data_IF_848820729395
#
_entry.id   IF_848820729395
#
_cell.length_a   1.000
_cell.length_b   1.000
_cell.length_c   1.000
_cell.angle_alpha   90.00
_cell.angle_beta   90.00
_cell.angle_gamma   90.00
#
_symmetry.space_group_name_H-M   'P 1'
#
loop_
_entity.id
_entity.type
_entity.pdbx_description
1 polymer ?
#
# COMPACT_ATOMS: atom_id res chain seq x y z
N UNK A 1 10.24 6.54 -10.14
CA UNK A 1 9.67 7.55 -9.79
C UNK A 1 8.32 7.41 -9.30
N UNK A 2 8.09 5.87 -8.72
CA UNK A 2 6.81 5.75 -8.56
C UNK A 2 5.71 6.86 -7.72
N UNK A 3 6.71 7.26 -6.63
CA UNK A 3 5.91 7.79 -5.86
C UNK A 3 5.49 9.41 -6.84
N UNK A 4 6.25 9.81 -7.41
CA UNK A 4 6.08 10.94 -8.48
C UNK A 4 4.80 10.84 -9.77
N UNK A 5 3.83 9.03 -9.91
CA UNK A 5 3.50 9.14 -10.36
C UNK A 5 1.75 10.17 -10.33
N UNK A 6 1.48 10.20 -9.38
CA UNK A 6 -0.07 10.79 -8.96
C UNK A 6 0.79 12.66 -9.52
N UNK A 7 1.59 12.73 -9.19
CA UNK A 7 2.20 14.68 -9.04
C UNK A 7 2.35 14.77 -10.83
N UNK A 8 3.14 13.92 -11.40
CA UNK A 8 3.55 13.81 -12.73
C UNK A 8 2.18 13.91 -13.54
N UNK A 9 0.96 13.08 -13.45
CA UNK A 9 -0.21 13.09 -13.45
C UNK A 9 -1.37 14.57 -13.39
N UNK A 10 -1.04 15.17 -12.50
CA UNK A 10 -1.35 16.26 -11.87
C UNK A 10 -1.00 17.16 -12.41
N UNK A 11 0.48 17.10 -13.17
CA UNK A 11 1.20 18.38 -13.80
C UNK A 11 0.91 18.02 -15.33
N UNK A 12 0.37 17.45 -15.46
CA UNK A 12 -0.15 17.04 -16.88
C UNK A 12 1.37 16.29 -17.69
N UNK A 13 1.86 15.46 -17.18
CA UNK A 13 3.25 14.56 -17.57
C UNK A 13 4.79 15.35 -17.31
N UNK A 14 4.55 16.32 -16.77
CA UNK A 14 5.79 17.45 -16.45
C UNK A 14 6.13 16.81 -15.03
N UNK A 15 7.52 16.86 -14.84
CA UNK A 15 8.50 16.88 -14.35
C UNK A 15 9.68 17.84 -14.08
N UNK A 16 10.24 17.87 -12.61
CA UNK A 16 11.65 18.68 -12.57
C UNK A 16 12.98 17.70 -13.21
N UNK A 17 13.35 18.76 -13.88
CA UNK A 17 14.57 18.71 -14.75
C UNK A 17 16.06 18.82 -13.74
N UNK A 18 17.24 18.76 -14.31
CA UNK A 18 18.52 19.03 -13.49
C UNK A 18 18.71 20.88 -13.49
N UNK A 19 17.94 21.10 -14.56
CA UNK A 19 17.88 22.79 -14.87
C UNK A 19 17.38 23.33 -13.98
N UNK A 20 16.83 23.12 -13.03
CA UNK A 20 15.28 23.24 -11.94
C UNK A 20 14.15 24.00 -13.18
N UNK A 21 13.81 22.90 -13.86
CA UNK A 21 12.49 23.34 -14.53
C UNK A 21 11.33 22.07 -14.68
N UNK A 22 10.41 22.80 -15.19
CA UNK A 22 9.60 21.53 -16.02
C UNK A 22 9.38 21.27 -17.32
N UNK A 23 9.90 19.88 -17.18
CA UNK A 23 10.29 19.37 -18.47
C UNK A 23 8.77 17.98 -18.80
N UNK A 24 8.67 17.68 -20.22
CA UNK A 24 7.68 16.31 -20.61
C UNK A 24 8.69 15.61 -19.94
N UNK A 25 7.46 14.67 -19.20
CA UNK A 25 8.46 13.33 -18.65
C UNK A 25 8.24 12.47 -19.23
N UNK A 26 9.07 11.18 -19.94
CA UNK A 26 8.68 10.15 -20.39
C UNK A 26 8.85 8.71 -19.40
N UNK A 27 7.49 8.45 -18.86
CA UNK A 27 7.59 7.36 -18.08
C UNK A 27 7.18 6.31 -18.93
N UNK A 28 7.94 4.59 -18.33
CA UNK A 28 8.08 3.86 -18.74
C UNK A 28 7.01 2.84 -17.76
N UNK A 29 6.23 2.25 -18.56
CA UNK A 29 5.05 1.33 -17.65
C UNK A 29 5.44 -0.03 -18.01
N UNK A 30 6.54 -0.73 -17.43
CA UNK A 30 6.65 -2.02 -17.64
C UNK A 30 5.97 -2.80 -18.50
N UNK A 31 4.61 -3.00 -18.25
CA UNK A 31 3.38 -3.68 -18.61
C UNK A 31 2.04 -2.46 -18.30
N UNK A 32 0.92 -3.67 -19.25
CA UNK A 32 -0.08 -3.04 -19.19
C UNK A 32 -0.65 -2.67 -17.60
N UNK A 33 -0.74 -3.12 -16.64
CA UNK A 33 -1.40 -3.54 -15.38
C UNK A 33 -1.33 -2.04 -14.69
N UNK A 34 -0.58 -1.03 -14.89
CA UNK A 34 -0.92 0.07 -13.99
C UNK A 34 -2.00 1.29 -14.92
N UNK A 35 -1.33 1.16 -16.39
CA UNK A 35 -2.68 1.99 -17.10
C UNK A 35 -3.78 1.89 -16.71
N UNK A 36 -4.56 0.56 -17.02
CA UNK A 36 -5.85 0.65 -16.49
C UNK A 36 -6.42 0.91 -15.05
N UNK A 37 -5.37 0.75 -14.12
CA UNK A 37 -5.71 1.14 -12.37
C UNK A 37 -5.67 2.45 -12.48
N UNK A 38 -5.07 3.50 -13.05
CA UNK A 38 -5.10 4.66 -12.91
C UNK A 38 -6.27 4.96 -13.71
N UNK A 39 -6.19 4.93 -14.73
CA UNK A 39 -7.84 4.76 -16.15
C UNK A 39 -8.71 4.87 -15.57
N UNK A 40 -9.09 3.64 -14.24
CA UNK A 40 -10.45 2.67 -13.66
C UNK A 40 -10.41 4.15 -12.69
N UNK A 41 -9.40 4.40 -12.00
CA UNK A 41 -9.47 5.41 -10.83
C UNK A 41 -10.41 6.28 -11.17
N UNK A 42 -9.62 7.15 -12.46
CA UNK A 42 -9.88 8.59 -12.99
C UNK A 42 -11.20 8.51 -13.22
N UNK A 43 -11.66 7.70 -14.00
CA UNK A 43 -13.06 7.85 -14.31
C UNK A 43 -13.83 7.52 -12.98
N UNK A 44 -14.08 6.41 -12.12
CA UNK A 44 -14.83 6.46 -10.95
C UNK A 44 -15.07 7.68 -10.46
N UNK A 45 -13.87 8.68 -10.26
CA UNK A 45 -13.76 9.60 -9.00
C UNK A 45 -14.35 11.00 -10.04
N UNK A 46 -14.36 10.95 -11.33
CA UNK A 46 -15.24 11.79 -12.66
C UNK A 46 -16.53 11.58 -12.38
N UNK A 47 -16.77 10.31 -12.10
CA UNK A 47 -18.60 10.03 -11.95
C UNK A 47 -18.71 10.20 -10.46
N UNK A 48 -18.03 9.56 -9.82
CA UNK A 48 -18.76 9.43 -8.42
C UNK A 48 -18.40 10.79 -7.05
N UNK A 49 -17.51 11.69 -7.72
CA UNK A 49 -16.77 12.43 -6.42
C UNK A 49 -16.09 11.85 -5.81
N UNK A 50 -14.79 12.61 -5.13
CA UNK A 50 -13.66 12.07 -4.55
C UNK A 50 -14.86 10.92 -3.07
N UNK A 51 -13.39 10.75 -2.24
CA UNK A 51 -13.97 10.10 -1.13
C UNK A 51 -14.00 10.28 0.02
N UNK A 52 -14.77 10.10 1.20
CA UNK A 52 -14.81 10.97 2.58
C UNK A 52 -13.79 10.06 3.21
N UNK A 53 -12.94 10.43 3.48
CA UNK A 53 -12.12 9.42 4.30
C UNK A 53 -12.12 8.81 5.71
N UNK A 54 -13.80 10.08 6.20
CA UNK A 54 -13.94 9.49 7.31
C UNK A 54 -14.98 7.82 7.58
N UNK A 55 -15.70 8.37 6.15
CA UNK A 55 -16.97 6.73 6.07
C UNK A 55 -16.36 5.88 5.22
N UNK A 56 -15.46 6.10 4.57
CA UNK A 56 -14.65 4.96 3.19
C UNK A 56 -14.49 4.03 4.05
N UNK A 57 -14.28 2.62 3.50
CA UNK A 57 -13.63 1.67 4.14
C UNK A 57 -12.13 1.72 3.76
N UNK A 58 -11.36 0.68 4.34
CA UNK A 58 -9.61 0.59 3.99
C UNK A 58 -9.47 -0.41 2.84
N UNK A 59 -8.30 -0.48 2.64
CA UNK A 59 -7.77 -1.63 1.22
C UNK A 59 -6.51 -1.92 2.06
N UNK A 60 -6.76 -3.29 2.44
CA UNK A 60 -5.41 -3.87 2.80
C UNK A 60 -4.26 -4.36 1.82
N UNK A 61 -3.50 -3.86 1.26
CA UNK A 61 -2.68 -4.61 0.00
C UNK A 61 -1.99 -5.35 0.44
N UNK A 62 -1.68 -6.89 0.06
CA UNK A 62 -1.26 -7.49 -0.10
C UNK A 62 -0.04 -7.61 -1.20
N UNK A 63 1.17 -7.87 -1.47
CA UNK A 63 1.72 -8.03 -1.96
C UNK A 63 3.23 -8.56 -2.11
N UNK A 64 3.14 -9.80 -3.45
CA UNK A 64 4.00 -10.58 -3.36
C UNK A 64 5.18 -10.24 -3.42
N UNK A 65 6.48 -10.65 -2.69
CA UNK A 65 7.75 -9.79 -2.42
C UNK A 65 8.40 -11.84 -2.56
N UNK A 66 8.01 -11.85 -4.19
CA UNK A 66 9.16 -12.88 -4.71
C UNK A 66 10.79 -13.10 -4.40
N UNK A 67 11.07 -12.10 -4.53
CA UNK A 67 12.22 -11.48 -5.14
C UNK A 67 12.68 -10.68 -4.10
N UNK A 68 13.84 -10.11 -4.08
CA UNK A 68 14.61 -8.78 -3.64
C UNK A 68 13.98 -7.80 -4.03
N UNK A 69 13.86 -6.70 -3.39
CA UNK A 69 13.42 -5.53 -3.86
C UNK A 69 14.11 -4.61 -5.26
N UNK A 70 14.58 -5.35 -6.03
CA UNK A 70 15.16 -5.54 -7.15
C UNK A 70 13.88 -4.63 -8.82
N UNK A 71 12.89 -4.51 -8.08
CA UNK A 71 11.27 -3.50 -8.37
C UNK A 71 11.46 -2.45 -8.20
N UNK A 72 12.40 -1.63 -7.24
CA UNK A 72 12.44 -0.45 -6.45
C UNK A 72 13.50 0.01 -6.66
N UNK A 73 14.18 0.20 -8.00
CA UNK A 73 15.16 0.89 -8.04
C UNK A 73 16.69 0.58 -8.45
N UNK A 74 17.03 -0.55 -8.11
CA UNK A 74 17.77 -0.99 -8.22
C UNK A 74 18.37 -2.36 -9.03
N UNK A 75 18.16 -2.30 -10.17
CA UNK A 75 17.73 -2.99 -11.58
C UNK A 75 18.99 -4.26 -11.89
N UNK A 76 19.36 -5.11 -11.62
CA UNK A 76 20.67 -5.60 -11.77
C UNK A 76 20.42 -6.04 -13.33
N UNK A 77 19.30 -6.73 -13.07
CA UNK A 77 18.77 -7.53 -14.52
C UNK A 77 17.79 -6.32 -15.76
N UNK A 78 17.71 -5.58 -15.12
CA UNK A 78 16.99 -4.32 -16.07
C UNK A 78 18.46 -3.71 -16.90
N UNK A 79 18.31 -3.60 -18.41
CA UNK A 79 19.51 -2.66 -18.88
C UNK A 79 18.42 -2.44 -20.38
N UNK A 80 18.87 -1.35 -20.97
CA UNK A 80 18.79 -0.93 -22.47
C UNK A 80 19.46 -1.76 -23.41
N UNK A 81 18.40 -2.35 -24.51
CA UNK A 81 18.82 -2.93 -25.48
C UNK A 81 19.97 -1.98 -26.32
N UNK A 82 21.30 -1.85 -26.84
CA UNK A 82 21.38 -1.27 -27.39
C UNK A 82 22.23 -1.41 -28.61
N UNK A 83 21.24 -2.53 -29.78
CA UNK A 83 21.20 -3.12 -30.84
C UNK A 83 20.18 -3.52 -31.16
N UNK A 84 19.77 -3.96 -32.13
CA UNK A 84 18.73 -4.87 -32.89
C UNK A 84 19.26 -6.40 -33.11
N UNK A 85 18.53 -7.44 -31.98
CA UNK A 85 19.00 -8.74 -31.97
C UNK A 85 18.27 -9.84 -31.20
N UNK A 86 18.78 -10.62 -30.69
CA UNK A 86 17.82 -11.92 -29.92
C UNK A 86 18.41 -12.04 -28.30
N UNK A 87 17.66 -11.58 -27.43
CA UNK A 87 18.03 -11.54 -25.87
C UNK A 87 17.71 -12.93 -25.85
N UNK A 88 18.37 -14.04 -25.23
CA UNK A 88 17.96 -15.40 -24.51
C UNK A 88 18.43 -15.59 -23.18
N UNK A 89 17.60 -16.76 -22.55
CA UNK A 89 17.37 -17.07 -21.21
C UNK A 89 17.79 -18.02 -21.44
N UNK A 90 19.43 -18.56 -20.80
CA UNK A 90 19.92 -20.03 -21.31
C UNK A 90 20.30 -20.05 -19.82
N UNK A 91 20.04 -21.80 -19.14
CA UNK A 91 20.54 -22.37 -18.42
C UNK A 91 21.53 -22.75 -18.82
N UNK A 92 22.46 -23.48 -17.19
CA UNK A 92 23.75 -23.71 -17.15
C UNK A 92 23.89 -24.56 -18.39
N UNK A 93 23.29 -25.81 -18.40
CA UNK A 93 23.55 -26.86 -18.91
C UNK A 93 23.26 -26.45 -20.52
N UNK A 94 22.77 -25.50 -21.23
CA UNK A 94 22.85 -24.67 -22.69
C UNK A 94 21.27 -24.38 -23.00
N UNK A 95 20.64 -24.97 -22.19
CA UNK A 95 19.07 -25.20 -22.46
C UNK A 95 18.08 -23.55 -22.33
N UNK A 96 18.32 -23.20 -23.68
CA UNK A 96 17.24 -21.95 -23.62
C UNK A 96 15.51 -22.05 -23.38
N UNK A 97 15.58 -20.97 -22.81
CA UNK A 97 14.24 -21.33 -21.94
C UNK A 97 13.33 -20.62 -22.58
N UNK A 98 13.98 -18.98 -22.89
CA UNK A 98 13.18 -18.15 -23.88
C UNK A 98 14.13 -17.50 -24.77
N UNK A 99 13.36 -17.62 -25.98
CA UNK A 99 14.28 -16.45 -27.00
C UNK A 99 13.22 -15.07 -27.50
N UNK A 100 13.73 -13.56 -27.15
CA UNK A 100 12.84 -12.93 -28.48
C UNK A 100 13.93 -12.26 -28.90
N UNK A 101 13.34 -12.10 -30.07
CA UNK A 101 13.34 -10.97 -30.96
C UNK A 101 13.42 -9.59 -30.44
N UNK A 102 14.62 -8.19 -30.51
CA UNK A 102 14.71 -7.12 -29.66
C UNK A 102 14.72 -6.01 -30.33
N UNK A 103 14.37 -4.63 -30.32
CA UNK A 103 15.13 -3.59 -31.35
C UNK A 103 15.76 -2.32 -29.98
N UNK A 104 16.71 -1.83 -30.93
CA UNK A 104 17.60 -0.99 -30.21
C UNK A 104 16.87 0.09 -29.57
N UNK A 105 16.96 -0.23 -28.08
CA UNK A 105 16.16 1.03 -27.63
C UNK A 105 15.21 0.59 -26.66
N UNK A 106 14.57 -1.17 -26.82
CA UNK A 106 14.09 -1.85 -25.78
C UNK A 106 14.55 -1.77 -24.49
N UNK A 107 13.71 -1.81 -23.52
CA UNK A 107 14.06 -1.97 -22.08
C UNK A 107 13.92 -3.59 -22.03
N UNK A 108 14.71 -4.22 -21.57
CA UNK A 108 14.78 -6.05 -21.12
C UNK A 108 15.12 -5.60 -19.85
N UNK A 109 14.05 -6.68 -18.80
CA UNK A 109 14.17 -6.87 -17.48
C UNK A 109 13.32 -8.23 -17.33
N UNK A 110 15.08 -9.24 -16.47
CA UNK A 110 14.46 -10.06 -16.01
C UNK A 110 14.48 -10.49 -14.86
N UNK A 111 13.23 -11.34 -14.30
CA UNK A 111 13.08 -11.74 -12.38
C UNK A 111 12.35 -12.88 -12.69
N UNK A 112 12.67 -13.27 -11.58
CA UNK A 112 12.19 -15.17 -11.50
C UNK A 112 11.14 -15.18 -10.15
N UNK A 113 10.81 -15.27 -9.90
CA UNK A 113 9.00 -15.44 -8.95
C UNK A 113 9.70 -16.76 -8.57
N UNK A 114 9.92 -17.62 -6.72
CA UNK A 114 9.74 -18.54 -6.88
C UNK A 114 8.68 -19.00 -5.91
N UNK A 115 8.27 -20.42 -6.19
CA UNK A 115 7.34 -21.53 -5.30
C UNK A 115 7.11 -21.13 -4.09
N UNK A 116 7.73 -20.46 -3.12
CA UNK A 116 7.55 -20.88 -1.40
C UNK A 116 7.20 -19.42 -1.11
N UNK A 117 8.02 -18.28 -1.79
CA UNK A 117 7.02 -17.03 -1.65
C UNK A 117 5.65 -16.62 -2.02
N UNK A 118 5.10 -17.54 -3.32
CA UNK A 118 4.04 -17.74 -3.80
C UNK A 118 3.11 -18.53 -3.30
N UNK A 119 3.56 -19.24 -2.50
CA UNK A 119 2.88 -20.03 -1.39
C UNK A 119 2.67 -19.19 -0.14
N UNK A 120 3.66 -18.38 0.34
CA UNK A 120 3.38 -17.57 1.76
C UNK A 120 2.52 -16.76 1.41
N UNK A 121 2.81 -15.85 0.25
CA UNK A 121 1.25 -14.77 -0.21
C UNK A 121 0.09 -14.94 -0.62
N UNK A 122 -0.13 -16.68 -0.88
CA UNK A 122 -1.24 -16.93 -0.84
C UNK A 122 -1.84 -17.37 0.61
N UNK A 123 -1.07 -18.15 1.59
CA UNK A 123 -0.99 -17.92 2.59
C UNK A 123 -1.15 -16.99 3.87
N UNK A 124 -0.56 -16.42 3.51
CA UNK A 124 -0.72 -14.57 3.97
C UNK A 124 -2.36 -14.27 3.47
N UNK A 125 -2.75 -14.08 2.71
CA UNK A 125 -3.56 -13.54 1.62
C UNK A 125 -5.12 -14.72 2.88
N UNK A 126 -4.83 -15.82 2.73
CA UNK A 126 -5.85 -16.56 3.79
C UNK A 126 -6.18 -15.97 4.55
N UNK A 127 -4.95 -16.05 5.96
CA UNK A 127 -4.76 -15.49 6.71
C UNK A 127 -5.72 -14.39 7.26
N UNK A 128 -5.35 -13.05 6.52
CA UNK A 128 -5.99 -11.67 6.29
C UNK A 128 -7.43 -11.69 6.31
N UNK A 129 -7.89 -12.60 5.01
CA UNK A 129 -9.19 -12.85 4.76
C UNK A 129 -10.12 -13.20 5.96
N UNK A 130 -9.56 -14.11 6.46
CA UNK A 130 -9.61 -14.89 7.58
C UNK A 130 -9.79 -13.90 8.91
N UNK A 131 -9.05 -13.32 9.13
CA UNK A 131 -9.02 -11.99 10.31
C UNK A 131 -9.91 -11.22 10.25
N UNK A 132 -10.32 -10.41 8.99
CA UNK A 132 -11.06 -8.95 8.75
C UNK A 132 -12.30 -9.77 8.04
N UNK A 133 -12.70 -11.25 7.62
CA UNK A 133 -14.14 -11.33 6.84
C UNK A 133 -14.85 -10.89 5.99
N UNK A 134 -14.02 -9.55 5.28
CA UNK A 134 -14.30 -8.97 4.18
C UNK A 134 -13.81 -9.13 2.82
N UNK A 135 -14.25 -8.82 1.82
CA UNK A 135 -13.62 -9.00 -0.04
C UNK A 135 -12.30 -8.72 0.22
N UNK A 136 -11.76 -10.12 -1.02
CA UNK A 136 -10.65 -10.40 -0.64
C UNK A 136 -10.16 -11.16 -2.38
N UNK A 137 -9.75 -10.09 -3.03
CA UNK A 137 -9.70 -10.10 -4.54
C UNK A 137 -7.91 -10.24 -5.18
N UNK A 138 -7.62 -11.33 -6.04
CA UNK A 138 -6.05 -11.54 -6.31
C UNK A 138 -6.47 -10.47 -8.07
N UNK A 139 -5.39 -9.73 -7.62
CA UNK A 139 -5.76 -8.68 -9.18
C UNK A 139 -4.86 -9.10 -10.03
N UNK A 140 -5.36 -10.14 -10.73
CA UNK A 140 -4.50 -10.48 -12.28
C UNK A 140 -5.28 -11.22 -13.22
N UNK A 141 -4.53 -10.91 -14.11
CA UNK A 141 -4.79 -10.98 -15.40
C UNK A 141 -4.74 -11.77 -16.20
N UNK A 142 -5.73 -12.86 -16.78
CA UNK A 142 -5.35 -14.51 -17.15
C UNK A 142 -4.84 -14.17 -18.38
N UNK A 143 -4.80 -13.32 -19.26
CA UNK A 143 -4.45 -12.70 -20.56
C UNK A 143 -2.84 -12.59 -20.53
N UNK A 144 -2.40 -11.73 -19.11
CA UNK A 144 -0.90 -11.64 -18.93
C UNK A 144 -0.10 -13.15 -18.89
N UNK A 145 0.54 -13.45 -19.14
CA UNK A 145 1.45 -14.63 -19.15
C UNK A 145 2.09 -14.87 -17.80
N UNK A 146 2.44 -13.82 -16.65
CA UNK A 146 3.10 -13.14 -15.78
C UNK A 146 1.70 -13.94 -14.77
N UNK A 147 0.70 -13.27 -14.98
CA UNK A 147 -0.76 -13.49 -13.78
C UNK A 147 -1.19 -14.64 -14.24
N UNK A 148 -1.31 -15.47 -15.45
CA UNK A 148 -1.62 -16.59 -15.91
C UNK A 148 -0.61 -17.57 -15.20
N UNK A 149 0.84 -17.47 -14.91
CA UNK A 149 1.49 -18.39 -13.92
C UNK A 149 1.06 -18.48 -12.79
N UNK A 150 0.66 -17.09 -11.80
CA UNK A 150 0.36 -17.49 -10.73
C UNK A 150 -1.22 -17.88 -10.92
N UNK A 151 -1.58 -17.83 -11.60
CA UNK A 151 -3.01 -18.23 -11.46
C UNK A 151 -2.82 -19.84 -10.85
N UNK A 152 -2.20 -19.92 -12.08
CA UNK A 152 -1.86 -21.44 -12.02
C UNK A 152 -1.66 -22.35 -10.52
N UNK A 153 -0.56 -21.48 -9.68
CA UNK A 153 0.08 -21.85 -8.41
C UNK A 153 -1.77 -21.39 -7.29
N UNK A 154 -2.28 -20.23 -7.61
CA UNK A 154 -2.89 -19.68 -6.53
C UNK A 154 -4.45 -20.98 -6.84
N UNK A 155 -4.69 -21.08 -8.13
CA UNK A 155 -5.91 -21.60 -7.49
C UNK A 155 -5.80 -22.90 -6.76
N UNK A 156 -5.35 -23.82 -7.42
CA UNK A 156 -4.83 -25.43 -6.41
C UNK A 156 -4.92 -25.09 -5.15
N UNK A 157 -4.35 -24.11 -4.18
CA UNK A 157 -3.74 -23.71 -3.12
C UNK A 157 -4.94 -22.99 -2.66
N UNK A 158 -5.73 -22.11 -2.88
CA UNK A 158 -7.22 -21.93 -2.53
C UNK A 158 -8.23 -23.15 -2.03
N UNK A 159 -8.09 -24.73 -3.24
CA UNK A 159 -9.06 -25.34 -3.50
C UNK A 159 -8.40 -26.10 -2.49
N UNK A 160 -7.19 -26.67 -2.18
CA UNK A 160 -6.55 -27.60 -0.96
C UNK A 160 -7.34 -27.25 0.17
N UNK A 161 -7.12 -25.88 0.25
CA UNK A 161 -7.60 -25.28 1.58
C UNK A 161 -8.68 -24.92 2.11
N UNK A 162 -9.57 -25.42 0.83
CA UNK A 162 -11.10 -25.40 1.19
C UNK A 162 -11.60 -23.77 1.15
N UNK A 163 -11.13 -22.89 0.56
CA UNK A 163 -11.62 -21.73 0.90
C UNK A 163 -11.66 -21.06 -0.58
N UNK A 164 -11.51 -21.24 -1.61
CA UNK A 164 -11.85 -20.71 -2.87
C UNK A 164 -12.94 -20.01 -3.12
N UNK A 165 -14.12 -20.11 -2.41
CA UNK A 165 -15.17 -19.24 -2.41
C UNK A 165 -14.85 -17.87 -1.84
N UNK A 166 -14.16 -17.79 -1.01
CA UNK A 166 -13.80 -16.57 -0.25
C UNK A 166 -12.98 -15.45 -1.23
N UNK A 167 -12.23 -16.20 -2.22
CA UNK A 167 -11.61 -14.83 -3.04
C UNK A 167 -11.82 -14.98 -4.41
N UNK A 168 -12.15 -13.54 -4.88
CA UNK A 168 -11.97 -13.55 -6.48
C UNK A 168 -10.81 -13.38 -7.23
N UNK A 169 -10.97 -13.50 -8.30
CA UNK A 169 -9.76 -13.74 -9.40
C UNK A 169 -10.14 -12.66 -10.17
N UNK A 170 -9.93 -11.16 -10.98
CA UNK A 170 -9.91 -10.09 -11.58
C UNK A 170 -8.70 -9.62 -12.11
N UNK A 171 -8.75 -9.05 -13.41
CA UNK A 171 -7.64 -8.46 -13.74
C UNK A 171 -7.70 -7.02 -13.58
N UNK A 172 -6.55 -6.23 -13.18
CA UNK A 172 -6.52 -5.26 -12.39
C UNK A 172 -7.59 -4.16 -12.51
N UNK A 173 -7.64 -3.86 -13.83
CA UNK A 173 -8.74 -3.01 -13.97
C UNK A 173 -10.16 -3.00 -13.46
N UNK A 174 -10.50 -4.66 -13.50
CA UNK A 174 -12.06 -4.75 -12.88
C UNK A 174 -11.86 -4.63 -11.32
N UNK A 175 -10.64 -4.93 -11.00
CA UNK A 175 -10.48 -5.54 -9.58
C UNK A 175 -10.63 -3.61 -9.10
N UNK A 176 -10.08 -2.91 -9.63
CA UNK A 176 -10.10 -1.29 -9.21
C UNK A 176 -11.12 -0.98 -8.77
N UNK A 177 -12.13 -1.18 -10.06
CA UNK A 177 -13.32 -0.57 -10.11
C UNK A 177 -14.31 -1.28 -8.81
N UNK A 178 -13.95 -2.71 -8.52
CA UNK A 178 -14.89 -3.32 -7.35
C UNK A 178 -14.09 -2.92 -6.24
N UNK A 179 -12.86 -2.77 -6.36
CA UNK A 179 -12.58 -2.17 -4.36
C UNK A 179 -12.92 -0.77 -4.37
N UNK A 180 -12.98 -0.21 -5.71
CA UNK A 180 -13.76 1.35 -5.48
C UNK A 180 -15.15 1.51 -5.03
N UNK A 181 -15.47 0.50 -5.30
CA UNK A 181 -16.79 0.69 -5.20
C UNK A 181 -17.57 0.11 -3.58
N UNK A 182 -16.17 -1.21 -3.30
CA UNK A 182 -16.81 -1.63 -1.58
C UNK A 182 -16.01 -0.55 -0.85
N UNK A 183 -15.53 0.21 -1.43
CA UNK A 183 -14.09 0.99 -0.34
C UNK A 183 -15.49 2.95 -0.15
N UNK A 184 -16.39 2.70 -1.08
CA UNK A 184 -17.14 3.81 -1.61
C UNK A 184 -18.35 3.70 -0.66
N UNK A 185 -18.63 2.41 -0.26
CA UNK A 185 -19.78 1.48 0.68
C UNK A 185 -19.46 1.74 2.42
N UNK A 186 -18.22 2.51 2.36
CA UNK A 186 -17.88 1.71 3.63
C UNK A 186 -17.15 0.96 4.46
N UNK A 187 -17.39 -0.38 3.22
CA UNK A 187 -16.83 -1.72 3.65
C UNK A 187 -15.17 -1.83 3.40
N UNK A 188 -14.42 -2.66 4.19
CA UNK A 188 -12.74 -2.84 3.91
C UNK A 188 -13.37 -3.91 2.56
N UNK A 189 -11.70 -4.17 1.62
CA UNK A 189 -11.46 -4.79 0.93
C UNK A 189 -10.00 -4.89 1.20
N UNK A 190 -9.64 -6.17 0.08
CA UNK A 190 -8.21 -6.91 0.84
C UNK A 190 -7.77 -7.06 -0.80
N UNK A 191 -6.81 -6.26 -1.26
CA UNK A 191 -6.11 -6.09 -2.66
C UNK A 191 -4.74 -7.26 -2.61
N UNK A 192 -5.02 -8.27 -3.67
CA UNK A 192 -3.99 -9.66 -3.38
C UNK A 192 -3.19 -9.08 -4.47
N UNK A 193 -1.85 -8.53 -4.71
CA UNK A 193 -1.60 -8.31 -6.34
C UNK A 193 -0.21 -9.06 -6.08
N UNK A 194 0.71 -8.66 -7.53
CA UNK A 194 2.11 -8.63 -7.72
C UNK A 194 2.96 -7.69 -7.26
N UNK A 195 4.13 -7.44 -6.37
CA UNK A 195 4.86 -6.47 -5.80
C UNK A 195 5.07 -5.30 -6.68
N UNK A 196 4.80 -5.01 -7.64
CA UNK A 196 4.94 -3.73 -8.79
C UNK A 196 3.57 -3.22 -8.25
N UNK A 197 2.72 -3.44 -8.75
CA UNK A 197 1.21 -3.51 -8.05
C UNK A 197 0.95 -2.72 -6.71
N UNK A 198 1.45 -3.43 -5.57
CA UNK A 198 1.40 -2.80 -4.66
C UNK A 198 1.80 -1.13 -3.91
N UNK A 199 3.08 -1.12 -4.88
CA UNK A 199 3.74 0.42 -4.73
C UNK A 199 2.51 0.98 -4.98
N UNK A 200 2.65 0.85 -6.93
CA UNK A 200 1.19 1.68 -7.35
C UNK A 200 -0.08 2.12 -6.83
N UNK A 201 -1.22 0.84 -5.70
CA UNK A 201 -1.99 1.27 -4.94
C UNK A 201 -1.53 1.80 -3.59
N UNK A 202 -0.34 1.57 -3.15
CA UNK A 202 -0.10 2.47 -1.91
C UNK A 202 0.23 3.79 -2.12
N UNK A 203 0.53 4.21 -3.62
CA UNK A 203 0.68 5.99 -4.00
C UNK A 203 -0.77 6.35 -4.50
N UNK A 204 -1.24 5.38 -5.01
CA UNK A 204 -2.41 6.24 -5.86
C UNK A 204 -3.52 6.55 -5.32
N UNK A 205 -4.05 5.35 -4.40
CA UNK A 205 -5.15 5.58 -3.57
C UNK A 205 -5.60 7.13 -2.48
N UNK A 206 -4.34 7.00 -1.78
CA UNK A 206 -4.06 8.07 -0.77
C UNK A 206 -3.94 9.50 -1.34
N UNK A 207 -2.76 9.37 -2.32
CA UNK A 207 -2.44 10.46 -2.86
C UNK A 207 -3.74 11.28 -3.81
N UNK A 208 -4.64 10.46 -4.57
CA UNK A 208 -5.25 10.43 -5.73
C UNK A 208 -6.76 11.22 -4.92
N UNK A 209 -7.48 10.42 -4.57
CA UNK A 209 -8.48 10.36 -4.14
C UNK A 209 -8.69 10.41 -2.38
N UNK A 210 -8.23 10.19 -1.61
CA UNK A 210 -8.39 10.33 -0.25
C UNK A 210 -7.44 11.23 0.55
N UNK A 211 -6.67 11.96 0.11
CA UNK A 211 -5.41 12.87 0.28
C UNK A 211 -4.50 12.47 1.61
N UNK A 212 -5.48 11.28 2.12
CA UNK A 212 -4.39 10.80 3.38
C UNK A 212 -4.19 9.43 3.14
N UNK A 213 -2.99 8.81 3.59
CA UNK A 213 -2.59 7.54 4.39
C UNK A 213 -2.87 6.42 4.63
N UNK A 214 -4.27 6.71 5.44
CA UNK A 214 -4.66 6.22 6.76
C UNK A 214 -5.98 4.69 5.95
N UNK A 215 -6.15 4.74 5.17
CA UNK A 215 -7.34 4.47 4.26
C UNK A 215 -6.45 2.87 3.41
N UNK A 216 -5.12 2.78 2.97
CA UNK A 216 -4.35 1.85 2.50
C UNK A 216 -3.21 1.80 3.01
N UNK A 217 -2.76 0.19 3.58
CA UNK A 217 -1.89 -0.41 3.99
C UNK A 217 -1.28 -1.17 3.44
N UNK A 218 -0.23 -1.50 3.19
CA UNK A 218 0.78 -2.34 2.24
C UNK A 218 1.40 -3.72 3.26
N UNK A 219 1.00 -4.36 3.39
CA UNK A 219 0.85 -6.04 4.76
C UNK A 219 1.82 -6.72 3.76
N UNK A 220 3.00 -7.20 4.08
CA UNK A 220 4.27 -7.96 3.78
C UNK A 220 4.80 -8.98 4.62
N UNK A 221 4.64 -9.94 4.84
CA UNK A 221 5.45 -10.74 5.29
C UNK A 221 6.21 -11.37 5.32
N UNK A 222 7.62 -11.28 5.93
CA UNK A 222 8.76 -12.25 6.20
C UNK A 222 8.92 -13.57 5.98
N UNK A 223 9.71 -13.91 4.80
CA UNK A 223 9.49 -15.35 4.98
C UNK A 223 10.39 -16.31 6.47
N UNK A 224 11.57 -15.12 6.76
CA UNK A 224 12.13 -15.27 8.00
C UNK A 224 11.81 -15.31 9.50
N UNK A 225 10.84 -14.58 9.27
CA UNK A 225 9.93 -14.25 10.88
C UNK A 225 9.76 -12.63 10.49
N UNK A 226 8.86 -11.64 11.44
CA UNK A 226 8.53 -10.35 10.77
C UNK A 226 7.62 -10.12 9.69
N UNK A 227 7.59 -9.30 10.03
CA UNK A 227 5.88 -8.25 9.33
C UNK A 227 6.85 -6.73 8.81
N UNK A 228 6.46 -6.65 7.51
CA UNK A 228 6.29 -5.38 7.09
C UNK A 228 5.30 -4.67 6.95
N UNK A 229 4.83 -3.73 6.97
CA UNK A 229 3.90 -2.43 6.93
C UNK A 229 4.26 -1.18 6.50
N UNK A 230 3.82 -0.82 5.41
CA UNK A 230 4.11 0.32 4.43
C UNK A 230 3.03 1.13 4.10
N UNK A 231 2.99 2.50 4.34
CA UNK A 231 2.64 3.42 3.40
C UNK A 231 2.91 4.04 2.37
N UNK A 232 1.97 4.88 1.18
CA UNK A 232 2.56 4.98 0.54
C UNK A 232 3.11 6.43 0.43
N UNK A 233 3.75 7.19 1.29
CA UNK A 233 3.96 8.29 1.21
C UNK A 233 5.56 8.94 1.26
N UNK A 234 6.03 8.20 0.97
CA UNK A 234 8.11 8.33 1.29
C UNK A 234 7.93 9.73 0.26
N UNK A 235 7.95 9.76 -1.14
CA UNK A 235 8.39 10.36 -2.10
C UNK A 235 8.51 11.73 -1.91
N UNK A 236 7.80 12.29 -1.54
CA UNK A 236 7.70 13.73 -0.78
C UNK A 236 8.15 14.24 0.34
N UNK A 237 8.80 13.56 1.10
CA UNK A 237 9.52 13.79 2.91
C UNK A 237 10.25 14.77 2.50
N UNK A 238 11.43 15.13 1.52
CA UNK A 238 12.72 16.54 1.35
C UNK A 238 11.75 17.67 1.27
N UNK A 239 10.68 17.41 -0.05
CA UNK A 239 9.57 18.31 -0.22
C UNK A 239 8.83 18.94 1.63
N UNK A 240 8.51 18.30 2.06
CA UNK A 240 7.91 18.32 3.58
C UNK A 240 9.04 19.13 4.47
N UNK A 241 9.75 18.62 4.52
CA UNK A 241 11.40 18.89 5.70
C UNK A 241 11.44 20.63 4.67
N UNK A 242 11.64 21.08 3.62
CA UNK A 242 11.37 22.43 2.95
C UNK A 242 10.63 23.50 3.81
N UNK A 243 9.53 22.72 3.51
CA UNK A 243 8.35 23.76 3.85
C UNK A 243 7.99 24.05 5.53
N UNK A 244 8.92 23.05 6.38
CA UNK A 244 8.72 23.32 7.64
C UNK A 244 9.82 24.12 8.05
N UNK A 245 11.14 24.29 7.70
CA UNK A 245 12.23 24.82 7.54
C UNK A 245 11.72 26.51 6.93
N UNK A 246 11.23 26.27 5.73
CA UNK A 246 10.89 27.83 5.26
C UNK A 246 9.58 28.25 6.53
N UNK A 247 8.40 27.61 5.92
CA UNK A 247 7.32 28.31 6.53
C UNK A 247 6.66 27.66 8.20
N UNK A 248 7.75 27.37 8.58
CA UNK A 248 7.19 26.23 10.21
C UNK A 248 5.64 25.64 10.14
N UNK A 249 5.35 25.00 9.18
CA UNK A 249 4.42 24.30 8.91
C UNK A 249 4.37 22.97 8.56
N UNK A 250 4.61 21.77 8.87
CA UNK A 250 4.15 20.53 8.71
C UNK A 250 3.11 19.77 7.60
N UNK A 251 3.25 19.98 6.53
CA UNK A 251 1.74 18.99 5.95
C UNK A 251 1.80 17.86 6.02
N UNK A 252 2.23 17.40 6.23
CA UNK A 252 2.62 15.78 6.67
C UNK A 252 1.31 15.12 7.54
N UNK A 253 1.00 14.13 6.63
CA UNK A 253 0.04 13.25 7.12
C UNK A 253 0.07 12.11 7.65
N UNK A 254 0.25 11.56 8.81
CA UNK A 254 1.03 10.58 9.18
C UNK A 254 -0.38 9.36 9.68
N UNK A 255 -1.57 9.70 9.53
CA UNK A 255 -2.30 8.62 9.79
C UNK A 255 -2.23 7.64 8.84
N UNK A 256 -1.19 7.38 8.09
CA UNK A 256 -0.91 5.75 7.32
C UNK A 256 0.28 5.66 8.24
N UNK A 257 1.49 5.89 8.80
CA UNK A 257 2.33 5.53 10.15
C UNK A 257 1.54 5.00 10.93
N UNK A 258 0.27 5.80 11.60
CA UNK A 258 -0.35 5.22 12.62
C UNK A 258 -0.70 4.01 12.32
N UNK A 259 -1.59 3.99 10.95
CA UNK A 259 -2.42 2.64 10.81
C UNK A 259 -1.25 1.38 10.62
N UNK A 260 0.07 1.58 10.46
CA UNK A 260 1.21 0.45 10.44
C UNK A 260 1.27 0.44 11.49
N UNK A 261 1.57 1.30 12.87
CA UNK A 261 1.56 1.09 13.86
C UNK A 261 0.89 0.00 14.75
N UNK A 262 -1.04 0.15 14.37
CA UNK A 262 -1.80 -0.54 15.02
C UNK A 262 -1.15 -1.89 14.37
N UNK A 263 -0.91 -1.95 13.37
CA UNK A 263 -1.12 -3.56 12.42
C UNK A 263 0.10 -4.19 13.36
N UNK A 264 1.05 -3.11 12.95
CA UNK A 264 2.35 -3.81 13.86
C UNK A 264 2.10 -4.35 15.45
N UNK A 265 1.35 -3.71 16.20
CA UNK A 265 0.93 -3.95 17.16
C UNK A 265 0.17 -5.54 17.28
N UNK A 266 -1.02 -6.06 16.51
CA UNK A 266 -1.69 -7.15 16.05
C UNK A 266 -0.66 -8.25 15.99
N UNK A 267 0.06 -7.79 14.64
CA UNK A 267 0.77 -8.80 14.73
C UNK A 267 2.01 -9.08 15.54
N UNK A 268 2.03 -8.17 16.54
CA UNK A 268 3.05 -8.38 17.66
C UNK A 268 2.25 -9.41 18.38
N UNK A 269 0.98 -9.31 18.65
CA UNK A 269 0.21 -10.18 19.87
C UNK A 269 0.16 -11.47 19.35
N UNK A 270 -0.46 -11.87 18.00
CA UNK A 270 -0.62 -13.13 17.44
C UNK A 270 0.62 -13.80 16.99
N UNK A 271 2.09 -12.92 16.91
CA UNK A 271 3.51 -13.54 16.91
C UNK A 271 3.63 -13.67 18.20
N UNK A 272 3.17 -13.31 19.09
CA UNK A 272 4.04 -13.24 20.94
C UNK A 272 3.19 -14.33 21.44
N UNK A 273 1.96 -14.46 21.17
CA UNK A 273 0.79 -14.33 21.95
C UNK A 273 0.83 -13.56 23.12
N UNK A 274 0.80 -11.96 22.87
CA UNK A 274 0.92 -10.98 23.41
C UNK A 274 -0.62 -9.92 23.82
N UNK A 275 -1.92 -10.33 24.51
CA UNK A 275 -2.93 -9.73 24.27
C UNK A 275 -3.01 -8.22 24.73
N UNK A 276 -1.77 -7.68 25.40
CA UNK A 276 -1.95 -6.29 25.66
C UNK A 276 -1.46 -5.60 24.54
N UNK A 277 -0.38 -6.30 23.80
CA UNK A 277 -0.33 -5.84 22.51
C UNK A 277 -1.64 -5.47 21.15
N UNK A 278 -2.53 -6.42 21.67
CA UNK A 278 -3.86 -6.38 20.92
C UNK A 278 -4.13 -5.31 21.50
N UNK A 279 -4.48 -5.36 22.55
CA UNK A 279 -5.73 -3.89 23.20
C UNK A 279 -5.00 -2.42 22.76
N UNK A 280 -3.01 -2.64 22.61
CA UNK A 280 -2.89 -1.34 21.97
C UNK A 280 -3.08 -0.82 20.95
N UNK A 281 -3.01 -1.91 19.95
CA UNK A 281 -3.33 -2.10 18.47
C UNK A 281 -4.73 -1.49 18.20
N UNK A 282 -6.02 -1.93 18.58
CA UNK A 282 -6.87 -1.38 18.46
C UNK A 282 -7.06 -0.01 18.80
N UNK A 283 -6.36 0.27 20.27
CA UNK A 283 -6.75 1.51 20.71
C UNK A 283 -6.27 2.39 19.66
N UNK A 284 -4.68 2.37 19.14
CA UNK A 284 -4.53 2.89 18.07
C UNK A 284 -5.45 2.99 16.67
N UNK A 285 -6.04 2.23 16.12
CA UNK A 285 -7.16 2.20 15.82
C UNK A 285 -8.20 3.14 15.80
N UNK A 286 -8.90 3.29 16.93
CA UNK A 286 -9.78 4.13 17.40
C UNK A 286 -9.22 5.55 17.92
N UNK A 287 -8.34 5.98 17.93
CA UNK A 287 -7.27 6.79 17.27
C UNK A 287 -7.30 7.37 16.03
N UNK A 288 -6.61 6.65 15.31
CA UNK A 288 -6.73 6.94 14.09
C UNK A 288 -7.69 7.79 13.76
N UNK A 289 -8.71 6.69 13.89
CA UNK A 289 -10.30 7.15 13.50
C UNK A 289 -10.74 8.69 14.20
N UNK A 290 -10.58 8.49 15.26
CA UNK A 290 -10.51 9.80 16.10
C UNK A 290 -10.19 11.11 15.13
N UNK A 291 -9.14 11.06 14.58
CA UNK A 291 -8.23 12.36 14.10
C UNK A 291 -8.90 12.83 12.91
N UNK A 292 -9.59 11.39 12.03
CA UNK A 292 -10.38 11.49 11.30
C UNK A 292 -11.76 12.32 11.49
N UNK A 293 -12.87 11.64 12.38
CA UNK A 293 -13.67 11.93 12.87
C UNK A 293 -14.03 13.33 12.75
N UNK A 294 -12.75 13.88 13.59
CA UNK A 294 -12.62 15.14 13.94
C UNK A 294 -11.65 16.18 13.11
N UNK A 295 -11.71 15.60 12.26
CA UNK A 295 -10.99 17.03 11.26
C UNK A 295 -9.57 17.26 11.74
N UNK A 296 -9.20 16.28 12.71
CA UNK A 296 -7.81 16.51 13.21
C UNK A 296 -6.09 16.46 12.15
N UNK A 297 -6.54 16.32 11.29
CA UNK A 297 -5.52 16.04 10.14
C UNK A 297 -4.67 17.47 9.98
N UNK A 298 -3.52 17.65 9.70
CA UNK A 298 -3.16 18.82 9.23
C UNK A 298 -3.04 19.15 8.02
N UNK A 299 -3.32 20.57 7.86
CA UNK A 299 -4.38 21.81 7.15
C UNK A 299 -3.18 21.75 6.25
N UNK A 300 -3.37 22.02 4.97
CA UNK A 300 -2.60 22.76 3.78
C UNK A 300 -2.34 24.33 4.01
N UNK A 301 -2.92 24.55 4.72
CA UNK A 301 -2.51 26.60 4.94
C UNK A 301 -1.82 26.66 6.47
N UNK A 302 -0.59 27.70 6.26
CA UNK A 302 0.24 28.03 6.79
C UNK A 302 -0.23 29.02 8.40
N UNK A 303 -0.44 28.56 9.67
CA UNK A 303 -0.71 28.89 10.23
C UNK A 303 -2.62 28.09 11.13
N UNK A 304 -2.84 27.22 10.58
CA UNK A 304 -3.89 26.12 10.75
C UNK A 304 -2.89 25.10 11.47
N UNK A 305 -3.42 24.35 12.12
CA UNK A 305 -3.15 22.66 12.66
C UNK A 305 -2.12 22.36 11.52
N UNK A 306 -1.07 21.91 12.01
CA UNK A 306 -0.17 20.95 11.43
C UNK A 306 -0.07 19.72 12.04
N UNK A 307 0.66 18.27 11.28
CA UNK A 307 0.96 17.66 11.47
C UNK A 307 1.81 17.00 13.43
N UNK A 308 2.22 18.19 13.97
CA UNK A 308 2.11 18.40 14.97
C UNK A 308 1.27 18.40 15.78
N UNK A 309 0.16 19.07 15.39
CA UNK A 309 -1.33 19.05 16.50
C UNK A 309 -2.01 17.29 16.34
N UNK A 310 -1.79 17.27 14.71
CA UNK A 310 -2.67 15.95 14.73
C UNK A 310 -1.41 14.65 15.34
N UNK A 311 -0.22 14.95 15.76
CA UNK A 311 0.53 14.23 16.95
C UNK A 311 -0.57 13.95 18.04
N UNK A 312 -0.38 15.45 18.37
CA UNK A 312 -1.42 15.30 19.85
C UNK A 312 -2.04 15.01 19.69
N UNK A 313 -3.44 15.18 18.72
CA UNK A 313 -4.69 14.81 18.90
C UNK A 313 -4.53 13.29 18.70
N UNK A 314 -3.84 12.57 17.95
CA UNK A 314 -3.69 10.90 18.03
C UNK A 314 -3.25 10.34 19.22
N UNK A 315 -2.29 11.29 19.90
CA UNK A 315 -1.87 10.38 21.39
C UNK A 315 -2.67 10.95 22.20
N UNK A 316 -3.66 11.41 22.72
CA UNK A 316 -4.43 12.33 23.43
C UNK A 316 -5.87 10.94 23.08
N UNK A 317 -6.35 10.57 22.22
CA UNK A 317 -7.31 10.03 21.77
C UNK A 317 -6.85 8.44 22.15
N UNK A 318 -5.80 8.26 22.02
CA UNK A 318 -4.83 6.64 21.90
C UNK A 318 -4.73 6.30 23.39
N UNK A 319 -4.61 7.38 23.94
CA UNK A 319 -4.78 7.32 26.23
C UNK A 319 -6.14 7.61 25.90
N UNK A 320 -7.07 8.09 25.85
CA UNK A 320 -8.24 7.96 25.85
C UNK A 320 -8.93 6.88 25.70
N UNK A 321 -8.75 6.01 24.88
CA UNK A 321 -9.58 4.58 23.91
C UNK A 321 -8.99 3.37 25.02
N UNK A 322 -7.40 3.71 25.47
CA UNK A 322 -6.86 3.06 26.62
C UNK A 322 -7.19 3.02 28.01
N UNK A 323 -7.43 4.05 27.91
CA UNK A 323 -8.01 4.41 29.65
C UNK A 323 -9.69 3.74 29.68
N UNK A 324 -10.47 3.48 28.52
CA UNK A 324 -11.89 3.17 28.70
C UNK A 324 -11.94 2.07 28.32
N UNK A 325 -10.78 1.24 27.96
CA UNK A 325 -11.00 -0.36 26.88
C UNK A 325 -11.41 -1.08 28.58
N UNK A 326 -11.61 -2.36 28.22
CA UNK A 326 -12.12 -3.18 29.61
C UNK A 326 -11.28 -4.56 29.22
N UNK A 327 -10.31 -5.00 28.07
CA UNK A 327 -9.98 -5.84 27.77
C UNK A 327 -8.69 -6.14 28.33
N UNK A 328 -8.05 -5.14 29.16
CA UNK A 328 -6.71 -5.24 30.32
C UNK A 328 -6.92 -4.22 30.96
N UNK A 329 -7.64 -4.01 32.48
CA UNK A 329 -7.52 -3.32 33.35
C UNK A 329 -6.54 -2.64 33.81
N UNK A 330 -5.29 -3.58 33.70
CA UNK A 330 -3.93 -2.99 34.26
C UNK A 330 -3.62 -2.09 33.02
N UNK A 331 -3.59 -2.02 31.79
CA UNK A 331 -3.52 -1.15 31.24
C UNK A 331 -4.40 0.45 31.10
N UNK A 332 -5.84 0.18 31.27
CA UNK A 332 -6.48 0.92 31.74
C UNK A 332 -6.40 2.13 32.97
N UNK A 333 -5.78 1.36 33.86
CA UNK A 333 -5.50 1.73 34.87
C UNK A 333 -4.37 2.71 34.60
N UNK A 334 -3.15 2.14 34.30
CA UNK A 334 -1.86 2.49 33.56
C UNK A 334 -2.22 4.14 32.73
N UNK A 335 -2.49 4.08 31.44
CA UNK A 335 -3.15 5.38 30.54
C UNK A 335 -4.50 6.30 31.10
N UNK A 336 -5.03 6.07 32.45
CA UNK A 336 -5.83 7.07 32.96
C UNK A 336 -5.43 8.17 33.01
N UNK A 337 -4.34 8.16 33.82
CA UNK A 337 -3.65 9.42 34.42
C UNK A 337 -3.62 10.75 33.34
N UNK A 338 -2.88 9.76 32.37
CA UNK A 338 -2.14 10.55 30.88
C UNK A 338 -3.12 11.20 29.98
N UNK A 339 -4.55 10.06 29.82
CA UNK A 339 -5.96 10.52 29.56
C UNK A 339 -6.40 11.69 29.62
N UNK A 340 -6.02 11.97 31.25
CA UNK A 340 -6.85 13.45 31.58
C UNK A 340 -5.91 14.41 31.57
N UNK A 341 -4.34 14.02 31.57
CA UNK A 341 -3.63 15.42 31.44
C UNK A 341 -3.41 15.21 30.23
N UNK A 342 -3.64 15.08 29.17
CA UNK A 342 -3.77 15.04 27.70
C UNK A 342 -4.91 15.69 27.54
N UNK A 343 -6.35 15.38 28.21
CA UNK A 343 -7.63 16.24 27.72
C UNK A 343 -7.87 17.88 28.78
N UNK A 344 -6.72 17.98 29.69
CA UNK A 344 -6.24 19.45 30.47
C UNK A 344 -5.46 20.27 29.82
N UNK A 345 -4.60 19.94 28.96
CA UNK A 345 -3.47 20.66 28.27
C UNK A 345 -4.38 21.23 27.19
#
# INVERSE_FOLDING_TARGET
IDASMPALIRAGGKGWGPDNKEHDTTCLIPDNSYAPVYDETIKFFKEHGKLNPATAGTVQNIGLMAQKAEEYGSHPTTFEIPEAGTVKMILDDGTVLHSHAVETGDIWRSASARKAPIEDWVNLAIQRQKAEGCEAIFWLDETRAHDAELIAYVKPILEAKGVADKFQIMSPAKATVQTLKTITAGQNSIAITGNVLRDYLTDLFPILELATSAKMLSIVKLMQGGGLFETGAGGSAPKHVQQLVEENHLRWDSLGEFSALGESFKFLAEARANDKARVLGEGVDIATQGVLDHGRSPSRKVGEPDNRDSHYWFARYWAEALAAQTGDPDLAAHFAPLAKALAEG
#
